data_IF_845130138393
#
_entry.id   IF_845130138393
#
_cell.length_a   1.000
_cell.length_b   1.000
_cell.length_c   1.000
_cell.angle_alpha   90.00
_cell.angle_beta   90.00
_cell.angle_gamma   90.00
#
_symmetry.space_group_name_H-M   'P 1'
#
loop_
_entity.id
_entity.type
_entity.pdbx_description
1 polymer ?
#
# COMPACT_ATOMS: atom_id res chain seq x y z
N UNK A 1 -45.91 -24.72 -3.76
CA UNK A 1 -44.92 -25.73 -3.98
C UNK A 1 -44.03 -25.23 -5.09
N UNK A 2 -43.06 -24.96 -4.22
CA UNK A 2 -41.88 -24.07 -5.30
C UNK A 2 -41.05 -25.16 -6.29
N UNK A 3 -40.54 -24.28 -7.16
CA UNK A 3 -39.45 -24.94 -7.91
C UNK A 3 -39.60 -24.34 -9.22
N UNK A 4 -38.37 -23.49 -9.61
CA UNK A 4 -36.78 -23.73 -9.29
C UNK A 4 -35.98 -22.97 -10.27
N UNK A 5 -35.77 -21.60 -9.74
CA UNK A 5 -34.92 -20.50 -10.69
C UNK A 5 -33.40 -21.08 -10.87
N UNK A 6 -32.98 -21.73 -11.81
CA UNK A 6 -31.48 -22.17 -12.40
C UNK A 6 -30.82 -21.36 -13.23
N UNK A 7 -30.66 -19.69 -12.94
CA UNK A 7 -29.03 -19.48 -13.65
C UNK A 7 -28.01 -19.42 -13.03
N UNK A 8 -26.98 -20.38 -13.51
CA UNK A 8 -25.91 -20.32 -13.27
C UNK A 8 -25.41 -19.04 -13.77
N UNK A 9 -25.07 -18.33 -12.67
CA UNK A 9 -24.63 -16.85 -12.49
C UNK A 9 -22.97 -17.53 -13.20
N UNK A 10 -22.68 -17.09 -14.21
CA UNK A 10 -21.02 -16.72 -14.78
C UNK A 10 -20.66 -16.34 -13.64
N UNK A 11 -19.50 -16.43 -13.22
CA UNK A 11 -18.34 -15.46 -12.24
C UNK A 11 -17.48 -15.13 -13.67
N UNK A 12 -18.29 -13.70 -13.62
CA UNK A 12 -17.38 -12.88 -14.95
C UNK A 12 -15.88 -12.00 -13.91
N UNK A 13 -14.83 -12.49 -14.20
CA UNK A 13 -13.65 -11.78 -13.38
C UNK A 13 -13.68 -10.59 -13.98
N UNK A 14 -14.28 -9.66 -13.68
CA UNK A 14 -14.13 -8.07 -14.18
C UNK A 14 -13.77 -7.50 -12.78
N UNK A 15 -12.99 -7.22 -12.18
CA UNK A 15 -12.12 -7.02 -10.88
C UNK A 15 -12.96 -5.64 -10.26
N UNK A 16 -14.39 -5.65 -9.82
CA UNK A 16 -14.91 -4.51 -9.62
C UNK A 16 -13.95 -3.63 -8.91
N UNK A 17 -13.38 -2.78 -9.35
CA UNK A 17 -11.82 -2.04 -8.39
C UNK A 17 -12.73 -0.94 -8.35
N UNK A 18 -13.19 -0.74 -6.96
CA UNK A 18 -13.96 0.94 -6.75
C UNK A 18 -12.96 1.86 -7.01
N UNK A 19 -13.34 2.81 -6.89
CA UNK A 19 -12.87 4.29 -7.26
C UNK A 19 -11.03 4.41 -6.82
N UNK A 20 -11.35 4.31 -5.53
CA UNK A 20 -9.87 4.69 -4.76
C UNK A 20 -8.98 3.58 -4.92
N UNK A 21 -9.28 1.70 -5.29
CA UNK A 21 -8.81 0.82 -5.94
C UNK A 21 -8.06 1.13 -7.08
N UNK A 22 -9.01 1.53 -7.98
CA UNK A 22 -8.46 2.40 -9.55
C UNK A 22 -7.56 3.43 -9.60
N UNK A 23 -7.59 4.14 -8.82
CA UNK A 23 -6.61 5.21 -8.20
C UNK A 23 -5.16 4.35 -8.11
N UNK A 24 -5.16 3.67 -6.72
CA UNK A 24 -3.93 3.25 -6.22
C UNK A 24 -3.38 2.43 -7.67
N UNK A 25 -3.98 1.70 -8.38
CA UNK A 25 -3.23 0.72 -9.59
C UNK A 25 -3.37 1.84 -10.49
N UNK A 26 -3.63 2.37 -11.01
CA UNK A 26 -3.28 4.23 -11.97
C UNK A 26 -2.12 4.39 -11.62
N UNK A 27 -2.35 4.85 -10.38
CA UNK A 27 -1.01 5.84 -9.63
C UNK A 27 0.18 4.86 -9.53
N UNK A 28 0.19 3.49 -9.18
CA UNK A 28 1.58 2.71 -8.92
C UNK A 28 1.71 2.17 -10.43
N UNK A 29 1.12 2.00 -11.40
CA UNK A 29 1.58 1.82 -12.91
C UNK A 29 2.24 2.80 -13.76
N UNK A 30 1.45 4.27 -13.48
CA UNK A 30 2.21 5.29 -13.73
C UNK A 30 3.51 5.72 -13.05
N UNK A 31 3.73 5.36 -11.62
CA UNK A 31 4.88 5.31 -10.94
C UNK A 31 6.12 4.12 -11.71
N UNK A 32 5.69 2.99 -11.69
CA UNK A 32 6.37 1.75 -11.78
C UNK A 32 6.85 1.88 -13.37
N UNK A 33 5.87 2.73 -14.29
CA UNK A 33 6.22 2.86 -15.77
C UNK A 33 7.66 4.00 -16.00
N UNK A 34 7.64 5.20 -14.94
CA UNK A 34 8.50 6.32 -14.91
C UNK A 34 9.86 5.50 -14.07
N UNK A 35 9.91 4.75 -13.01
CA UNK A 35 11.01 3.85 -12.46
C UNK A 35 11.59 3.58 -13.44
N UNK A 36 10.31 2.64 -14.37
CA UNK A 36 10.97 1.42 -15.15
C UNK A 36 11.97 2.52 -16.51
N UNK A 37 11.56 3.41 -16.81
CA UNK A 37 11.88 4.49 -17.95
C UNK A 37 13.49 4.94 -17.24
N UNK A 38 13.35 4.99 -16.23
CA UNK A 38 14.64 6.36 -15.76
C UNK A 38 15.75 5.60 -15.03
N UNK A 39 15.53 3.98 -15.02
CA UNK A 39 16.60 3.03 -14.90
C UNK A 39 17.25 2.24 -15.70
N UNK A 40 18.40 2.30 -15.89
CA UNK A 40 18.92 1.45 -17.16
C UNK A 40 20.22 0.58 -16.77
N UNK A 41 20.85 1.03 -15.34
CA UNK A 41 21.58 0.59 -14.40
C UNK A 41 22.01 0.36 -12.77
N UNK A 42 20.41 0.67 -12.26
CA UNK A 42 21.02 0.45 -10.61
C UNK A 42 20.62 -0.16 -10.40
N UNK A 43 21.51 -1.13 -9.08
CA UNK A 43 21.39 -2.25 -8.45
C UNK A 43 19.63 -2.67 -8.22
N UNK A 44 19.56 -4.01 -8.35
CA UNK A 44 18.60 -4.52 -7.93
C UNK A 44 17.91 -3.90 -6.64
N UNK A 45 18.43 -3.56 -5.72
CA UNK A 45 18.19 -3.18 -4.32
C UNK A 45 17.50 -1.47 -4.50
N UNK A 46 18.47 -1.06 -5.40
CA UNK A 46 17.67 0.50 -5.51
C UNK A 46 16.27 0.40 -6.35
N UNK A 47 16.28 -0.11 -7.41
CA UNK A 47 15.00 -0.48 -8.50
C UNK A 47 13.70 -1.26 -7.20
N UNK A 48 14.32 -2.18 -6.38
CA UNK A 48 13.27 -2.66 -5.41
C UNK A 48 13.00 -1.73 -4.77
N UNK A 49 13.78 -0.73 -4.22
CA UNK A 49 13.11 0.32 -3.02
C UNK A 49 12.12 1.37 -3.58
N UNK A 50 12.85 1.45 -5.05
CA UNK A 50 11.95 2.53 -5.92
C UNK A 50 10.32 2.12 -5.97
N UNK A 51 10.32 1.05 -6.78
CA UNK A 51 9.31 0.20 -6.41
C UNK A 51 8.13 0.26 -4.71
N UNK A 52 8.88 -0.26 -3.76
CA UNK A 52 8.44 -0.15 -2.99
C UNK A 52 7.96 1.09 -2.21
N UNK A 53 8.48 2.41 -2.53
CA UNK A 53 8.68 3.96 -2.66
C UNK A 53 6.99 4.46 -3.27
N UNK A 54 7.10 3.65 -4.47
CA UNK A 54 5.93 3.99 -5.57
C UNK A 54 4.48 3.23 -5.00
N UNK A 55 4.60 2.29 -4.63
CA UNK A 55 3.66 1.57 -4.06
C UNK A 55 3.32 2.18 -2.62
N UNK A 56 3.68 2.75 -1.37
CA UNK A 56 3.55 3.17 -0.50
C UNK A 56 2.96 4.61 -1.03
N UNK A 57 3.56 5.21 -2.07
CA UNK A 57 3.35 6.50 -2.17
C UNK A 57 1.78 6.55 -2.77
N UNK A 58 1.38 6.03 -4.14
CA UNK A 58 0.12 5.36 -4.42
C UNK A 58 -0.77 5.17 -3.38
N UNK A 59 -1.09 4.33 -2.61
CA UNK A 59 -1.55 3.93 -0.96
C UNK A 59 -1.80 5.09 -0.36
N UNK A 60 -0.76 5.85 -0.18
CA UNK A 60 -1.25 7.27 0.91
C UNK A 60 -2.05 7.93 -0.12
N UNK A 61 -2.00 8.42 -1.06
CA UNK A 61 -2.90 9.22 -2.05
C UNK A 61 -3.81 9.08 -2.66
N UNK A 62 -4.04 7.54 -2.17
CA UNK A 62 -5.25 6.73 -2.61
C UNK A 62 -6.34 6.78 -1.65
N UNK A 63 -5.85 6.96 -0.29
CA UNK A 63 -6.41 6.84 1.09
C UNK A 63 -7.15 8.22 1.13
N UNK A 64 -6.81 9.14 0.69
CA UNK A 64 -7.55 10.71 1.13
C UNK A 64 -6.58 11.63 2.22
N UNK A 65 -6.76 12.88 1.95
CA UNK A 65 -5.48 13.59 2.73
C UNK A 65 -6.34 13.57 4.39
N UNK A 66 -7.64 13.23 4.31
CA UNK A 66 -7.74 13.19 5.59
C UNK A 66 -6.89 12.41 6.79
N UNK A 67 -6.48 11.07 5.87
CA UNK A 67 -5.48 10.28 6.94
C UNK A 67 -4.47 10.37 7.63
N UNK A 68 -4.44 10.42 8.97
CA UNK A 68 -3.14 10.43 9.79
C UNK A 68 -2.00 9.85 8.97
N UNK A 69 -2.36 8.59 8.68
CA UNK A 69 -1.16 7.47 8.13
C UNK A 69 -0.74 7.96 7.01
N UNK A 70 -1.62 8.49 6.24
CA UNK A 70 -1.46 8.44 5.08
C UNK A 70 -0.50 10.17 4.78
N UNK A 71 -0.68 11.19 5.53
CA UNK A 71 0.28 11.84 5.58
C UNK A 71 1.07 11.73 6.27
N UNK A 72 1.45 10.70 7.19
CA UNK A 72 2.65 10.52 7.65
C UNK A 72 3.74 9.28 6.99
N UNK A 73 2.84 8.74 5.96
CA UNK A 73 3.93 8.08 4.68
C UNK A 73 3.93 9.03 3.56
N UNK A 74 3.22 10.06 3.45
CA UNK A 74 3.95 11.45 2.44
C UNK A 74 5.42 11.82 3.03
N UNK A 75 5.11 11.94 4.78
CA UNK A 75 5.79 12.67 5.05
C UNK A 75 7.31 11.97 5.17
N UNK A 76 7.15 10.41 5.39
CA UNK A 76 8.55 9.71 5.82
C UNK A 76 8.95 9.66 4.14
N UNK A 77 8.12 9.54 3.23
CA UNK A 77 8.88 9.52 1.50
C UNK A 77 9.53 10.98 1.38
N UNK A 78 9.10 12.03 1.72
CA UNK A 78 9.61 13.44 1.21
C UNK A 78 10.89 13.58 2.17
N UNK A 79 10.87 13.19 3.76
CA UNK A 79 12.38 12.90 4.12
C UNK A 79 13.66 12.36 3.83
N UNK A 80 12.84 11.41 3.10
CA UNK A 80 13.78 10.12 2.84
C UNK A 80 14.36 10.40 1.42
N UNK A 81 13.36 11.30 0.59
CA UNK A 81 14.33 11.90 -0.71
C UNK A 81 15.23 13.19 -0.10
N UNK A 82 15.28 14.53 0.97
CA UNK A 82 15.65 15.13 1.17
C UNK A 82 17.21 15.34 2.05
N UNK A 83 17.26 13.75 2.69
CA UNK A 83 17.97 13.35 3.81
C UNK A 83 18.68 11.70 3.55
N UNK A 84 19.95 11.35 3.12
CA UNK A 84 20.64 10.14 4.22
C UNK A 84 20.30 10.05 5.39
N UNK A 85 19.73 11.03 6.24
CA UNK A 85 19.78 10.99 7.91
C UNK A 85 19.27 9.85 8.32
N UNK A 86 20.17 8.90 9.06
CA UNK A 86 19.58 8.41 10.42
C UNK A 86 18.05 7.69 10.58
N UNK A 87 18.21 6.47 10.50
CA UNK A 87 17.12 5.85 10.91
C UNK A 87 17.27 6.03 12.13
N UNK A 88 15.59 5.86 12.92
CA UNK A 88 15.45 5.80 14.07
C UNK A 88 15.76 4.44 14.47
N UNK A 89 17.25 4.45 15.25
CA UNK A 89 17.26 3.08 16.10
C UNK A 89 16.44 1.82 16.75
N UNK A 90 16.47 0.90 15.98
CA UNK A 90 16.19 -0.45 16.50
C UNK A 90 14.29 -0.44 17.18
N UNK A 91 13.69 -1.53 16.89
CA UNK A 91 12.49 -2.17 17.86
C UNK A 91 13.09 -2.44 18.81
N UNK A 92 12.50 -1.06 19.72
CA UNK A 92 12.65 -1.61 21.28
C UNK A 92 11.27 -2.21 21.85
N UNK A 93 11.31 -3.42 21.35
CA UNK A 93 10.61 -4.21 21.97
C UNK A 93 10.78 -4.24 23.90
N UNK A 94 10.18 -3.43 24.05
CA UNK A 94 9.79 -3.21 25.40
C UNK A 94 8.28 -3.72 25.32
N UNK A 95 7.93 -4.98 26.41
CA UNK A 95 6.57 -5.46 26.25
C UNK A 95 5.40 -4.56 26.61
N UNK A 96 5.74 -3.48 25.97
CA UNK A 96 4.33 -2.74 26.25
C UNK A 96 3.41 -2.97 25.68
N UNK A 97 2.17 -2.44 26.07
CA UNK A 97 0.69 -2.76 25.96
C UNK A 97 0.45 -2.90 24.62
N UNK A 98 -0.70 -3.75 23.53
CA UNK A 98 -0.44 -3.71 22.49
C UNK A 98 -1.29 -2.74 21.70
N UNK A 99 -1.95 -1.45 22.49
CA UNK A 99 -1.32 -0.06 22.10
C UNK A 99 -0.28 0.28 20.92
N UNK A 100 0.59 0.60 22.41
CA UNK A 100 2.07 1.05 21.59
C UNK A 100 2.77 0.33 21.03
N UNK A 101 2.23 -0.88 20.47
CA UNK A 101 3.00 -1.69 19.44
C UNK A 101 1.71 -1.60 18.25
N UNK A 102 1.00 -1.27 18.25
CA UNK A 102 0.17 -0.58 17.13
C UNK A 102 0.67 0.47 16.64
N UNK A 103 1.15 1.72 17.60
CA UNK A 103 1.36 3.13 17.39
C UNK A 103 2.83 3.22 16.28
N UNK A 104 3.77 2.16 17.21
CA UNK A 104 4.76 2.09 16.08
C UNK A 104 4.56 1.49 14.94
N UNK A 105 4.02 0.72 14.71
CA UNK A 105 3.23 -0.18 13.52
C UNK A 105 2.53 0.58 12.24
N UNK A 106 1.57 1.47 12.66
CA UNK A 106 0.82 2.58 12.10
C UNK A 106 1.48 3.61 12.08
N UNK A 107 1.77 4.01 10.73
CA UNK A 107 2.27 5.33 10.34
C UNK A 107 1.68 6.52 10.91
N UNK A 108 2.23 7.16 11.59
CA UNK A 108 2.07 8.80 12.62
C UNK A 108 0.84 8.01 13.62
N UNK A 109 1.51 6.92 14.29
CA UNK A 109 0.54 6.40 15.75
C UNK A 109 1.10 6.69 16.43
N UNK A 110 2.06 7.00 16.64
CA UNK A 110 3.17 7.54 17.74
C UNK A 110 2.14 8.86 19.14
N UNK A 111 1.80 9.79 18.65
CA UNK A 111 0.78 10.74 19.29
C UNK A 111 -0.79 10.14 18.76
N UNK A 112 -1.65 9.48 18.52
CA UNK A 112 -3.03 8.85 18.34
C UNK A 112 -3.27 8.50 19.53
N UNK A 113 -4.84 9.07 19.34
CA UNK A 113 -5.85 8.50 20.76
C UNK A 113 -6.24 7.16 20.07
N UNK A 114 -6.47 6.56 21.42
CA UNK A 114 -6.77 4.86 21.14
C UNK A 114 -7.73 4.74 20.18
N UNK A 115 -9.34 5.76 19.90
CA UNK A 115 -10.03 5.35 18.71
C UNK A 115 -9.74 5.82 17.51
N UNK A 116 -8.96 6.93 17.45
CA UNK A 116 -8.53 6.93 16.01
C UNK A 116 -6.73 5.79 15.52
N UNK A 117 -6.63 5.55 16.56
CA UNK A 117 -5.44 4.89 16.18
C UNK A 117 -6.09 3.37 16.07
N UNK A 118 -7.05 2.97 16.20
CA UNK A 118 -7.89 1.58 15.65
C UNK A 118 -8.59 2.00 14.40
N UNK A 119 -9.15 2.97 14.41
CA UNK A 119 -9.43 3.83 12.79
C UNK A 119 -8.47 3.50 11.61
N UNK A 120 -7.87 4.19 11.88
CA UNK A 120 -6.17 4.44 10.94
C UNK A 120 -5.54 2.91 10.86
N UNK A 121 -5.74 2.12 11.63
CA UNK A 121 -5.30 0.95 11.60
C UNK A 121 -6.09 -0.04 10.79
N UNK A 122 -7.51 0.58 11.18
CA UNK A 122 -8.46 -0.54 9.85
C UNK A 122 -8.11 -0.43 8.54
N UNK A 123 -7.92 0.81 8.08
CA UNK A 123 -7.88 1.94 7.08
C UNK A 123 -6.50 1.15 6.45
N UNK A 124 -5.34 1.05 7.13
CA UNK A 124 -3.85 1.13 6.84
C UNK A 124 -3.88 -0.57 6.70
N UNK A 125 -4.53 -1.47 7.00
CA UNK A 125 -5.02 -2.60 6.95
C UNK A 125 -5.53 -2.79 5.73
N UNK A 126 -6.53 -2.28 4.91
CA UNK A 126 -7.22 -2.25 3.49
C UNK A 126 -6.50 -1.84 2.62
N UNK A 127 -5.69 -1.00 3.26
CA UNK A 127 -4.52 -0.96 2.14
C UNK A 127 -3.30 -1.42 1.75
N UNK A 128 -2.76 -2.09 2.88
CA UNK A 128 -2.02 -3.14 3.03
C UNK A 128 -2.63 -4.22 1.93
N UNK A 129 -3.39 -5.00 2.14
CA UNK A 129 -4.19 -6.09 1.62
C UNK A 129 -4.09 -5.52 0.19
N UNK A 130 -4.67 -4.43 -0.41
CA UNK A 130 -5.18 -4.10 -1.70
C UNK A 130 -3.41 -3.64 -2.52
N UNK A 131 -2.66 -3.03 -1.96
CA UNK A 131 -1.26 -3.51 -2.37
C UNK A 131 -0.86 -4.53 -3.20
N UNK A 132 -0.84 -5.45 -1.61
CA UNK A 132 -0.22 -6.41 -2.03
C UNK A 132 -0.82 -7.42 -3.18
N UNK A 133 -2.43 -7.14 -3.63
CA UNK A 133 -3.39 -8.16 -4.35
C UNK A 133 -2.96 -7.22 -5.73
N UNK A 134 -2.39 -6.29 -6.02
CA UNK A 134 -2.09 -5.50 -7.11
C UNK A 134 -0.80 -5.64 -7.38
N UNK A 135 0.21 -5.47 -6.49
CA UNK A 135 1.54 -5.96 -6.83
C UNK A 135 1.59 -7.65 -7.40
N UNK A 136 0.42 -8.41 -6.94
CA UNK A 136 0.21 -10.03 -7.17
C UNK A 136 -0.06 -9.93 -8.55
N UNK A 137 -1.10 -9.37 -9.17
CA UNK A 137 -2.23 -9.24 -10.13
C UNK A 137 -0.89 -8.51 -11.64
N UNK A 138 -0.08 -7.98 -10.97
CA UNK A 138 0.82 -7.40 -12.04
C UNK A 138 1.90 -8.77 -12.11
N UNK A 139 2.34 -9.50 -11.24
CA UNK A 139 3.36 -10.34 -11.71
C UNK A 139 2.71 -11.35 -12.41
N UNK A 140 1.47 -11.88 -11.93
CA UNK A 140 0.74 -12.88 -12.63
C UNK A 140 0.27 -12.64 -14.00
N UNK A 141 0.13 -11.07 -14.13
CA UNK A 141 -0.23 -10.70 -15.64
C UNK A 141 1.01 -10.62 -16.32
N UNK A 142 2.28 -10.47 -16.06
CA UNK A 142 3.70 -10.75 -16.98
C UNK A 142 4.25 -11.75 -16.80
N UNK A 143 3.75 -12.98 -15.94
CA UNK A 143 4.06 -14.49 -16.34
C UNK A 143 3.11 -15.09 -17.28
N UNK A 144 1.76 -14.28 -17.40
CA UNK A 144 1.03 -14.78 -18.61
C UNK A 144 1.34 -14.60 -20.01
N UNK A 145 2.29 -13.40 -20.07
CA UNK A 145 2.83 -13.08 -21.12
C UNK A 145 4.57 -13.32 -21.37
N UNK A 146 4.92 -14.78 -21.06
CA UNK A 146 6.29 -15.66 -21.38
C UNK A 146 5.85 -16.73 -22.26
N UNK A 147 7.01 -16.39 -23.22
CA UNK A 147 6.76 -17.24 -24.60
C UNK A 147 7.17 -18.91 -24.45
#
# INVERSE_FOLDING_TARGET
MDSKNSACGNPNPNPTLGPSKLMLAFRFLRALSLVHRTTPASSRTCRGRRIERAAYASMAYSAGTGRGWSRAVLRRLHHRARRRAVAPRRLSTTAGNRAEALRQLVPGGAGMDYCTLLEETADYIKCLTMQVELMQGIVDSSSSYGP
#
